data_IF_271668676538
#
_entry.id   IF_271668676538
#
_cell.length_a   1.000
_cell.length_b   1.000
_cell.length_c   1.000
_cell.angle_alpha   90.00
_cell.angle_beta   90.00
_cell.angle_gamma   90.00
#
_symmetry.space_group_name_H-M   'P 1'
#
loop_
_entity.id
_entity.type
_entity.pdbx_description
1 polymer ?
#
# COMPACT_ATOMS: atom_id res chain seq x y z
N UNK A 1 5.57 17.11 -10.57
CA UNK A 1 4.55 16.96 -10.09
C UNK A 1 4.69 14.96 -9.87
N UNK A 2 4.07 14.84 -8.55
CA UNK A 2 4.01 13.95 -7.65
C UNK A 2 3.25 12.61 -7.73
N UNK A 3 3.12 12.42 -8.57
CA UNK A 3 2.49 11.04 -9.20
C UNK A 3 1.74 10.28 -7.49
N UNK A 4 0.99 10.69 -7.04
CA UNK A 4 0.48 10.18 -5.71
C UNK A 4 -0.46 8.90 -6.49
N UNK A 5 -0.28 7.43 -5.97
CA UNK A 5 -1.25 6.52 -6.32
C UNK A 5 -2.04 6.30 -5.18
N UNK A 6 -3.04 6.30 -5.42
CA UNK A 6 -3.98 5.60 -4.29
C UNK A 6 -4.67 4.11 -4.00
N UNK A 7 -4.76 3.69 -3.31
CA UNK A 7 -5.20 2.38 -2.94
C UNK A 7 -6.09 2.21 -4.16
N UNK A 8 -7.24 2.87 -4.90
CA UNK A 8 -8.07 2.63 -5.18
C UNK A 8 -7.60 2.45 -6.65
N UNK A 9 -6.78 2.95 -7.10
CA UNK A 9 -5.76 3.11 -8.33
C UNK A 9 -4.94 1.82 -8.67
N UNK A 10 -4.62 1.34 -7.41
CA UNK A 10 -3.62 0.31 -7.11
C UNK A 10 -4.79 -0.96 -7.51
N UNK A 11 -6.11 -1.15 -6.48
CA UNK A 11 -6.85 -2.41 -6.75
C UNK A 11 -7.26 -2.47 -7.80
N UNK A 12 -7.48 -1.20 -8.73
CA UNK A 12 -8.19 -1.11 -10.55
C UNK A 12 -7.26 -1.73 -11.25
N UNK A 13 -5.57 -1.30 -10.79
CA UNK A 13 -4.74 -2.18 -11.80
C UNK A 13 -4.47 -3.21 -11.82
N UNK A 14 -4.32 -3.49 -10.42
CA UNK A 14 -4.18 -5.38 -9.90
C UNK A 14 -5.39 -6.07 -9.91
N UNK A 15 -6.61 -5.10 -10.46
CA UNK A 15 -7.89 -6.28 -10.36
C UNK A 15 -8.10 -6.77 -8.87
N UNK A 16 -7.55 -5.86 -7.78
CA UNK A 16 -8.09 -7.02 -6.83
C UNK A 16 -8.97 -5.90 -5.70
N UNK A 17 -9.78 -6.80 -5.31
CA UNK A 17 -11.20 -6.21 -4.31
C UNK A 17 -10.50 -4.94 -3.04
N UNK A 18 -11.10 -4.23 -2.99
CA UNK A 18 -10.67 -3.04 -2.30
C UNK A 18 -10.96 -3.35 -0.71
N UNK A 19 -11.43 -4.75 -0.74
CA UNK A 19 -11.19 -4.82 1.39
C UNK A 19 -10.36 -5.59 1.25
N UNK A 20 -9.66 -6.63 0.09
CA UNK A 20 -8.94 -7.49 0.36
C UNK A 20 -7.38 -7.09 0.30
N UNK A 21 -7.63 -5.69 -0.46
CA UNK A 21 -6.34 -4.85 -0.50
C UNK A 21 -6.42 -4.12 0.92
N UNK A 22 -6.96 -3.87 1.32
CA UNK A 22 -7.22 -2.83 2.82
C UNK A 22 -6.19 -3.87 3.44
N UNK A 23 -7.00 -5.07 3.67
CA UNK A 23 -6.92 -6.33 4.53
C UNK A 23 -5.12 -6.79 4.26
N UNK A 24 -4.87 -7.33 3.53
CA UNK A 24 -3.53 -7.70 2.95
C UNK A 24 -2.52 -5.92 3.35
N UNK A 25 -2.74 -5.18 3.34
CA UNK A 25 -1.58 -4.33 3.24
C UNK A 25 -1.84 -3.98 4.88
N UNK A 26 -2.67 -3.90 5.94
CA UNK A 26 -3.37 -3.75 7.37
C UNK A 26 -2.00 -4.77 7.67
N UNK A 27 -2.16 -5.91 7.22
CA UNK A 27 -1.34 -6.91 7.93
C UNK A 27 0.33 -6.73 7.57
N UNK A 28 0.75 -6.17 6.44
CA UNK A 28 2.11 -5.79 6.08
C UNK A 28 2.25 -4.33 6.49
N UNK A 29 1.41 -3.67 7.33
CA UNK A 29 2.19 -2.51 7.85
C UNK A 29 2.29 -2.93 9.18
N UNK A 30 1.65 -4.53 9.74
CA UNK A 30 1.78 -4.29 10.96
C UNK A 30 3.16 -5.04 11.30
N UNK A 31 3.32 -5.71 10.01
CA UNK A 31 4.48 -6.43 10.08
C UNK A 31 5.93 -5.69 9.35
N UNK A 32 6.28 -4.84 9.99
CA UNK A 32 7.15 -3.84 9.70
C UNK A 32 8.72 -3.93 9.84
N UNK A 33 9.05 -5.75 10.25
CA UNK A 33 10.10 -6.53 9.94
C UNK A 33 10.05 -6.90 8.26
N UNK A 34 8.89 -6.99 7.61
CA UNK A 34 8.86 -7.54 6.33
C UNK A 34 8.71 -6.02 5.22
N UNK A 35 8.10 -5.48 6.18
CA UNK A 35 7.69 -3.78 5.28
C UNK A 35 7.60 -2.49 6.21
N UNK A 36 9.19 -2.19 6.51
CA UNK A 36 9.26 -1.41 7.53
C UNK A 36 8.77 0.16 6.69
N UNK A 37 8.96 0.68 5.62
CA UNK A 37 8.65 1.38 4.53
C UNK A 37 6.88 1.61 4.50
N UNK A 38 6.21 0.84 4.33
CA UNK A 38 4.96 0.81 4.23
C UNK A 38 4.54 0.76 5.73
N UNK A 39 5.18 0.18 6.87
CA UNK A 39 4.72 0.34 8.05
C UNK A 39 5.34 2.22 8.64
N UNK A 40 6.00 2.90 8.27
CA UNK A 40 6.88 4.54 8.66
C UNK A 40 5.62 5.25 7.52
N UNK A 41 5.53 4.50 6.54
CA UNK A 41 4.48 5.87 5.80
C UNK A 41 3.24 5.93 6.22
N UNK A 42 2.51 4.56 6.73
CA UNK A 42 0.85 4.34 7.12
C UNK A 42 1.03 5.49 8.61
N UNK A 43 -0.13 6.39 8.42
CA UNK A 43 -0.22 6.84 9.49
C UNK A 43 -1.58 6.84 9.64
N UNK A 44 -2.29 6.41 11.21
CA UNK A 44 -3.39 6.14 11.40
C UNK A 44 -4.81 6.66 11.08
N UNK A 45 -5.71 6.02 10.69
CA UNK A 45 -6.94 6.91 9.75
C UNK A 45 -6.98 7.80 8.38
N UNK A 46 -5.50 7.72 8.05
CA UNK A 46 -4.99 8.39 6.86
C UNK A 46 -5.48 7.71 5.98
N UNK A 47 -6.34 7.63 4.60
CA UNK A 47 -6.45 7.38 3.31
C UNK A 47 -5.06 6.79 2.90
N UNK A 48 -5.21 5.38 1.92
CA UNK A 48 -3.72 4.56 1.21
C UNK A 48 -3.83 5.66 0.43
N UNK A 49 -2.70 6.04 0.24
CA UNK A 49 -1.76 6.59 -0.48
C UNK A 49 -0.13 6.88 -0.88
N UNK A 50 0.59 6.46 -1.92
CA UNK A 50 1.50 6.59 -1.91
C UNK A 50 2.37 7.25 -3.18
N UNK A 51 3.61 7.75 -2.89
CA UNK A 51 4.03 8.82 -4.22
C UNK A 51 4.64 7.31 -4.79
N UNK A 52 4.20 7.07 -6.16
CA UNK A 52 4.72 6.17 -7.50
C UNK A 52 5.58 6.00 -7.51
N UNK A 53 6.68 5.47 -7.51
CA UNK A 53 8.19 5.03 -7.09
C UNK A 53 8.70 4.89 -5.89
N UNK A 54 7.84 5.34 -5.04
CA UNK A 54 8.74 5.37 -3.64
C UNK A 54 8.73 3.88 -2.76
N UNK A 55 9.64 3.53 -1.93
CA UNK A 55 9.74 2.21 -1.11
C UNK A 55 8.08 1.69 -0.92
N UNK A 56 7.49 2.81 -0.01
CA UNK A 56 6.38 2.10 0.69
C UNK A 56 5.32 1.57 -0.76
N UNK A 57 5.07 2.68 -1.81
CA UNK A 57 4.49 1.86 -3.16
C UNK A 57 5.24 0.89 -3.46
N UNK A 58 6.33 0.21 -3.65
CA UNK A 58 6.86 -0.73 -3.90
C UNK A 58 6.65 -1.77 -3.23
N UNK A 59 6.46 -2.01 -1.63
CA UNK A 59 6.41 -2.37 -0.53
C UNK A 59 4.89 -2.75 -0.82
N UNK A 60 3.68 -2.10 -1.24
CA UNK A 60 2.54 -2.31 -0.94
C UNK A 60 1.97 -2.51 -2.40
N UNK A 61 3.11 -3.18 -3.60
CA UNK A 61 2.67 -3.26 -4.98
C UNK A 61 2.87 -4.84 -4.35
N UNK A 62 3.67 -5.18 -3.61
CA UNK A 62 4.31 -6.28 -3.03
C UNK A 62 3.50 -7.03 -2.26
N UNK A 63 2.92 -6.78 -1.35
CA UNK A 63 2.20 -7.08 -0.33
C UNK A 63 0.81 -7.54 -0.88
N UNK A 64 0.13 -6.41 -2.40
CA UNK A 64 -1.04 -7.09 -3.03
C UNK A 64 -1.19 -7.61 -3.89
N UNK A 65 0.38 -8.45 -4.46
CA UNK A 65 0.52 -8.97 -5.58
C UNK A 65 0.92 -10.73 -4.78
N UNK A 66 1.28 -10.65 -3.75
CA UNK A 66 1.31 -12.00 -3.05
C UNK A 66 0.03 -12.61 -2.61
#
# INVERSE_FOLDING_TARGET
MSDIITLKTLCEELKIDPREAREKLRAAVSDAKAYPELAKARKPRTPWQWVKGSAAHKEAVVALER
#
